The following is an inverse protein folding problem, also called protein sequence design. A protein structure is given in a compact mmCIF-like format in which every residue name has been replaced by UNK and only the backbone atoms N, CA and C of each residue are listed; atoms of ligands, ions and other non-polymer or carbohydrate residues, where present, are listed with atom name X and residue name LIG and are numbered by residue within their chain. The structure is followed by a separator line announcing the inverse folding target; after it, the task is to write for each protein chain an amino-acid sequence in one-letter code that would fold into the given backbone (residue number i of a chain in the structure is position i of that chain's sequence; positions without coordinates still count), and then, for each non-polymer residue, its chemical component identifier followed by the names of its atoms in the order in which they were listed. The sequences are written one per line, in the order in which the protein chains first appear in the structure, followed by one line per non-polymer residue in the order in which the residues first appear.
data_IF_572106214421
#
_entry.id   IF_572106214421
#
_cell.length_a   1.000
_cell.length_b   1.000
_cell.length_c   1.000
_cell.angle_alpha   90.00
_cell.angle_beta   90.00
_cell.angle_gamma   90.00
#
_symmetry.space_group_name_H-M   'P 1'
#
loop_
_entity.id
_entity.type
_entity.pdbx_description
1 polymer ?
#
# COMPACT_ATOMS: atom_id res chain seq x y z
N UNK A 1 0.57 2.43 24.56
CA UNK A 1 -0.26 2.09 23.48
C UNK A 1 -0.06 1.13 22.56
N UNK A 2 -1.06 0.40 21.95
CA UNK A 2 -1.16 -0.68 20.96
C UNK A 2 -0.75 -0.32 19.87
N UNK A 3 -0.35 -0.95 19.00
CA UNK A 3 -0.59 -0.87 17.38
C UNK A 3 -2.27 -2.04 17.11
N UNK A 4 -2.73 -1.18 16.29
CA UNK A 4 -4.14 -0.82 16.18
C UNK A 4 -3.96 -1.40 14.53
N UNK A 5 -2.84 -1.81 14.06
CA UNK A 5 -2.72 -2.24 12.46
C UNK A 5 -1.93 -3.79 12.05
N UNK A 6 -1.78 -4.07 11.15
CA UNK A 6 -1.36 -5.61 11.25
C UNK A 6 -0.06 -5.48 11.33
N UNK A 7 0.80 -4.62 10.74
CA UNK A 7 2.42 -4.27 10.85
C UNK A 7 2.14 -2.99 10.44
N UNK A 8 3.55 -2.27 11.05
CA UNK A 8 3.55 -0.91 11.17
C UNK A 8 5.23 -0.57 11.26
N UNK A 9 5.67 0.21 10.51
CA UNK A 9 7.39 0.85 10.87
C UNK A 9 7.76 1.32 11.52
N UNK A 10 8.44 1.00 12.07
CA UNK A 10 9.18 1.67 13.44
C UNK A 10 10.53 2.75 12.52
N UNK A 11 10.81 3.92 12.57
CA UNK A 11 11.52 4.96 11.59
C UNK A 11 12.55 5.55 12.85
N UNK A 12 13.64 5.75 12.04
CA UNK A 12 14.72 6.75 12.96
C UNK A 12 14.25 8.00 13.44
N UNK A 13 13.50 8.56 12.38
CA UNK A 13 13.00 10.05 12.61
C UNK A 13 11.35 9.65 12.33
N UNK A 14 10.84 10.86 13.33
CA UNK A 14 9.35 10.96 13.39
C UNK A 14 8.71 11.73 12.20
N UNK A 15 9.26 10.93 11.08
CA UNK A 15 8.69 11.74 9.53
C UNK A 15 8.34 10.92 8.67
N UNK A 16 7.41 11.34 7.85
CA UNK A 16 7.40 10.64 6.65
C UNK A 16 8.51 10.15 6.04
N UNK A 17 8.49 9.55 5.78
CA UNK A 17 9.23 8.60 4.39
C UNK A 17 10.74 8.76 5.50
N UNK A 18 11.33 8.94 6.53
CA UNK A 18 12.49 8.80 7.32
C UNK A 18 12.68 6.89 7.09
N UNK A 19 14.00 6.79 7.30
CA UNK A 19 14.49 5.33 7.56
C UNK A 19 13.55 4.07 8.29
N UNK A 20 13.14 2.87 7.81
CA UNK A 20 12.81 2.26 8.66
C UNK A 20 13.97 1.32 9.61
N UNK A 21 13.82 1.19 10.98
CA UNK A 21 14.94 0.54 11.60
C UNK A 21 14.51 -0.86 12.26
N UNK A 22 12.72 -0.86 12.20
CA UNK A 22 12.23 -2.01 12.78
C UNK A 22 10.71 -2.21 12.19
N UNK A 23 10.01 -3.42 13.09
CA UNK A 23 8.53 -3.25 12.88
C UNK A 23 7.78 -3.51 13.71
N UNK A 24 6.51 -2.88 13.68
CA UNK A 24 5.96 -3.67 14.99
C UNK A 24 4.31 -4.25 14.80
N UNK A 25 3.94 -5.36 15.19
CA UNK A 25 2.72 -5.79 14.86
C UNK A 25 1.70 -5.78 15.10
N UNK A 26 -0.04 -5.71 15.15
CA UNK A 26 -1.09 -6.05 15.63
C UNK A 26 -1.04 -6.51 17.33
N UNK A 27 -1.56 -5.29 17.63
CA UNK A 27 -1.61 -5.80 19.74
C UNK A 27 -0.08 -5.76 20.07
N UNK A 28 0.96 -5.46 19.83
CA UNK A 28 2.27 -5.36 20.35
C UNK A 28 1.91 -3.92 21.28
N UNK A 29 2.48 -3.79 22.85
CA UNK A 29 2.42 -2.90 23.08
C UNK A 29 3.60 -1.84 23.06
N UNK A 30 3.56 -0.69 22.85
CA UNK A 30 4.47 0.15 22.67
C UNK A 30 4.65 1.25 23.79
N UNK A 31 5.29 1.66 24.13
CA UNK A 31 5.38 2.71 25.17
C UNK A 31 6.21 4.14 24.47
N UNK A 32 5.02 4.87 24.81
CA UNK A 32 5.43 6.41 24.02
C UNK A 32 6.32 7.40 25.39
N UNK A 33 7.36 7.90 24.68
CA UNK A 33 8.54 8.69 25.26
C UNK A 33 7.91 9.84 24.97
N UNK A 34 7.29 10.70 23.49
CA UNK A 34 7.38 11.81 23.01
C UNK A 34 6.42 11.89 22.44
N UNK A 35 5.35 12.48 22.44
CA UNK A 35 4.43 13.35 21.12
C UNK A 35 5.45 14.22 20.32
N UNK A 36 5.57 13.88 19.03
CA UNK A 36 5.73 14.93 17.78
C UNK A 36 4.95 15.85 17.38
N UNK A 37 5.32 16.98 16.81
CA UNK A 37 3.99 17.59 15.71
C UNK A 37 3.88 16.99 14.76
N UNK A 38 4.94 16.05 14.39
CA UNK A 38 4.90 15.64 12.88
C UNK A 38 3.48 14.62 12.65
N UNK A 39 2.47 13.93 13.70
CA UNK A 39 1.68 12.99 13.96
C UNK A 39 1.84 11.89 14.00
N UNK A 40 3.89 11.43 14.67
CA UNK A 40 4.26 10.89 14.91
C UNK A 40 5.32 10.35 16.11
N UNK A 41 4.52 9.42 17.15
CA UNK A 41 5.13 9.31 18.46
C UNK A 41 6.40 8.71 18.29
N UNK A 42 7.34 9.19 19.38
CA UNK A 42 8.75 8.19 19.75
C UNK A 42 8.56 7.59 20.80
N UNK A 43 8.93 6.07 20.50
CA UNK A 43 9.16 5.59 21.46
C UNK A 43 10.28 5.37 22.59
N UNK A 44 10.41 4.12 23.59
CA UNK A 44 11.12 4.34 24.37
C UNK A 44 12.51 3.61 23.84
N UNK A 45 12.24 2.87 22.95
CA UNK A 45 13.24 2.52 22.11
C UNK A 45 13.97 3.20 20.94
N UNK A 46 13.44 4.57 21.16
CA UNK A 46 14.28 5.63 20.34
C UNK A 46 13.34 5.92 18.87
N UNK A 47 12.67 4.97 18.56
CA UNK A 47 12.28 4.86 17.10
C UNK A 47 11.04 5.64 17.11
N UNK A 48 10.20 5.64 16.02
CA UNK A 48 9.02 6.43 15.66
C UNK A 48 7.88 5.99 14.99
N UNK A 49 6.75 5.91 15.40
CA UNK A 49 5.89 5.22 14.86
C UNK A 49 4.59 6.56 14.62
N UNK A 50 3.83 5.99 13.38
CA UNK A 50 2.62 7.25 12.96
C UNK A 50 1.73 7.05 14.08
N UNK A 51 1.05 8.30 14.44
CA UNK A 51 -0.14 7.44 15.69
C UNK A 51 -1.32 6.95 15.26
N UNK A 52 -1.54 7.44 13.80
CA UNK A 52 -2.76 6.86 13.00
C UNK A 52 -2.47 4.90 13.48
N UNK A 53 -1.17 4.63 13.58
CA UNK A 53 -1.11 3.04 14.04
C UNK A 53 -1.37 2.43 15.55
N UNK A 54 -1.89 3.38 16.77
CA UNK A 54 -1.64 3.46 17.89
C UNK A 54 -3.31 3.08 18.58
N UNK A 55 -3.39 2.35 19.29
CA UNK A 55 -4.67 3.12 19.82
C UNK A 55 -4.49 2.11 21.63
N UNK A 56 -4.85 3.67 22.51
CA UNK A 56 -5.08 3.31 23.56
C UNK A 56 -5.39 2.08 24.37
N UNK A 57 -6.17 1.24 24.02
CA UNK A 57 -6.85 0.50 24.47
C UNK A 57 -6.45 -1.10 23.77
N UNK A 58 -5.79 -1.60 24.33
CA UNK A 58 -5.36 -3.45 23.49
C UNK A 58 -6.57 -4.09 22.63
N UNK A 59 -6.16 -3.23 21.51
CA UNK A 59 -7.53 -4.13 20.59
C UNK A 59 -7.83 -5.30 20.35
N UNK A 60 -9.07 -5.70 21.10
CA UNK A 60 -10.12 -6.70 20.77
C UNK A 60 -9.96 -7.35 19.65
N UNK A 61 -9.53 -8.69 19.61
CA UNK A 61 -9.48 -9.45 18.59
C UNK A 61 -11.11 -9.06 17.65
N UNK A 62 -11.17 -8.42 16.72
CA UNK A 62 -12.62 -8.58 16.05
C UNK A 62 -12.41 -9.85 15.06
N UNK A 63 -14.12 -10.18 15.01
CA UNK A 63 -13.82 -11.23 13.95
C UNK A 63 -14.42 -11.29 12.45
N UNK A 64 -13.48 -9.98 12.47
CA UNK A 64 -12.31 -10.23 11.09
C UNK A 64 -11.52 -12.01 11.21
N UNK A 65 -11.01 -12.72 10.30
CA UNK A 65 -10.30 -13.55 10.77
C UNK A 65 -8.99 -12.99 11.68
N UNK A 66 -8.82 -13.51 12.23
CA UNK A 66 -7.58 -13.28 13.18
C UNK A 66 -6.98 -14.01 12.42
N UNK A 67 -6.27 -13.11 10.96
CA UNK A 67 -5.14 -14.28 10.81
C UNK A 67 -4.24 -14.65 11.83
N UNK A 68 -4.24 -16.22 12.14
CA UNK A 68 -3.65 -16.89 12.88
C UNK A 68 -2.29 -16.32 13.01
N UNK A 69 -1.55 -15.57 13.76
CA UNK A 69 0.15 -15.93 13.99
C UNK A 69 0.30 -17.17 13.39
N UNK A 70 0.77 -17.08 12.24
CA UNK A 70 1.28 -18.54 11.64
C UNK A 70 1.27 -19.47 12.12
N UNK A 71 0.83 -20.28 13.05
CA UNK A 71 1.52 -21.23 13.29
C UNK A 71 2.86 -22.36 12.39
N UNK A 72 3.52 -21.84 12.51
CA UNK A 72 4.51 -22.46 11.62
C UNK A 72 4.50 -24.14 11.52
N UNK A 73 4.04 -23.90 10.19
CA UNK A 73 3.00 -25.47 9.66
C UNK A 73 4.69 -25.76 9.22
N UNK A 74 5.36 -27.13 10.09
CA UNK A 74 6.20 -27.67 10.14
C UNK A 74 6.60 -28.03 8.71
N UNK A 75 6.53 -27.25 7.43
CA UNK A 75 7.13 -27.79 6.24
C UNK A 75 7.72 -26.77 5.39
N UNK A 76 8.97 -26.86 5.50
CA UNK A 76 10.13 -25.89 5.00
C UNK A 76 9.78 -25.59 3.52
N UNK A 77 9.29 -24.96 3.41
CA UNK A 77 9.44 -23.09 2.29
C UNK A 77 9.48 -22.27 2.92
N UNK A 78 10.65 -21.18 2.67
CA UNK A 78 11.12 -20.28 3.39
C UNK A 78 9.65 -18.87 2.88
N UNK A 79 9.33 -19.00 4.03
CA UNK A 79 7.88 -17.65 4.07
C UNK A 79 8.80 -16.46 2.64
N UNK A 80 7.95 -16.04 1.93
CA UNK A 80 8.39 -14.79 0.48
C UNK A 80 8.33 -13.92 1.12
N UNK A 81 10.09 -13.48 1.00
CA UNK A 81 10.62 -11.93 1.65
C UNK A 81 10.51 -10.94 0.32
N UNK A 82 10.37 -9.58 1.13
CA UNK A 82 10.11 -8.97 0.72
C UNK A 82 11.48 -8.32 0.59
N UNK A 83 12.04 -8.63 -0.81
CA UNK A 83 13.28 -7.99 -1.56
C UNK A 83 13.75 -6.66 -2.16
N UNK A 84 12.18 -5.98 -2.93
CA UNK A 84 12.58 -5.13 -3.63
C UNK A 84 11.90 -4.15 -2.97
N UNK A 85 12.90 -2.74 -3.69
CA UNK A 85 12.56 -1.40 -2.75
C UNK A 85 12.07 -0.85 -4.16
N UNK A 86 10.94 0.56 -3.93
CA UNK A 86 10.25 1.45 -4.81
C UNK A 86 11.58 2.62 -5.05
N UNK A 87 11.51 2.87 -6.23
CA UNK A 87 13.19 3.91 -6.82
C UNK A 87 11.94 4.79 -7.67
N UNK A 88 12.84 6.13 -7.42
CA UNK A 88 12.26 7.30 -7.74
C UNK A 88 10.57 7.72 -7.13
N UNK A 89 10.14 7.25 -6.31
CA UNK A 89 8.71 7.50 -5.59
C UNK A 89 8.69 8.50 -4.39
N UNK A 90 7.62 9.22 -3.67
CA UNK A 90 7.41 9.36 -2.64
C UNK A 90 7.53 8.36 -1.64
N UNK A 91 7.75 9.03 0.08
CA UNK A 91 7.42 8.64 0.63
C UNK A 91 6.34 7.78 1.00
N UNK A 92 5.33 8.51 1.05
CA UNK A 92 4.21 7.92 1.35
C UNK A 92 3.65 7.09 -0.29
N UNK A 93 3.73 6.92 -1.77
CA UNK A 93 4.03 5.28 -2.58
C UNK A 93 4.55 4.77 -2.14
N UNK A 94 5.64 4.70 -1.56
CA UNK A 94 7.07 3.71 -0.86
C UNK A 94 6.28 3.23 0.21
N UNK A 95 5.54 3.54 0.98
CA UNK A 95 4.60 2.94 2.01
C UNK A 95 3.15 2.65 1.87
N UNK A 96 2.97 3.06 1.08
CA UNK A 96 1.32 2.02 0.07
C UNK A 96 2.19 0.29 -0.20
N UNK A 97 3.42 0.64 -1.26
CA UNK A 97 3.63 -0.81 -1.83
C UNK A 97 4.00 -1.69 -0.76
N UNK A 98 5.15 -1.07 0.27
CA UNK A 98 5.74 -2.31 1.33
C UNK A 98 3.78 -2.07 2.19
N UNK A 99 3.29 -1.50 2.56
CA UNK A 99 2.02 -2.64 3.33
C UNK A 99 0.92 -3.14 2.78
N UNK A 100 0.84 -3.13 1.46
CA UNK A 100 0.64 -4.06 0.28
C UNK A 100 1.34 -5.24 0.32
N UNK A 101 2.73 -5.09 0.13
CA UNK A 101 3.69 -6.33 0.53
C UNK A 101 3.46 -6.86 1.58
N UNK A 102 3.08 -6.42 2.55
CA UNK A 102 3.65 -7.11 3.71
C UNK A 102 2.23 -7.91 4.20
N UNK A 103 0.68 -7.31 3.40
CA UNK A 103 -0.21 -8.01 3.42
C UNK A 103 -0.35 -9.13 2.47
N UNK A 104 0.46 -9.64 1.21
CA UNK A 104 0.39 -10.15 0.13
C UNK A 104 0.85 -11.79 1.19
N UNK A 105 2.47 -11.41 1.99
CA UNK A 105 3.08 -12.28 2.74
C UNK A 105 2.39 -12.82 4.12
N UNK A 106 1.74 -12.29 4.68
CA UNK A 106 0.87 -12.63 5.32
C UNK A 106 -0.19 -13.82 5.02
N UNK A 107 -0.63 -13.73 3.76
CA UNK A 107 -2.05 -14.60 2.78
C UNK A 107 -0.58 -15.52 2.22
N UNK A 108 0.41 -15.82 2.36
CA UNK A 108 1.22 -16.67 1.81
C UNK A 108 1.67 -16.57 0.34
N UNK A 109 1.56 -14.88 -0.62
CA UNK A 109 1.32 -14.59 -1.85
C UNK A 109 2.94 -14.12 -1.84
N UNK A 110 3.19 -14.13 -3.38
CA UNK A 110 5.00 -13.74 -3.55
C UNK A 110 4.46 -12.33 -3.49
N UNK A 111 5.70 -11.18 -2.65
CA UNK A 111 5.49 -9.85 -2.87
C UNK A 111 5.44 -9.42 -4.47
N UNK A 112 4.84 -8.23 -4.73
CA UNK A 112 4.65 -7.91 -5.81
C UNK A 112 6.18 -6.81 -6.04
N UNK A 113 6.31 -6.39 -6.91
CA UNK A 113 8.13 -6.03 -7.51
C UNK A 113 7.72 -4.40 -7.82
N UNK A 114 8.33 -3.56 -7.63
CA UNK A 114 8.26 -2.29 -8.13
C UNK A 114 8.24 -2.29 -9.89
N UNK A 115 7.91 -1.45 -10.25
CA UNK A 115 7.91 -1.74 -11.59
C UNK A 115 7.60 0.12 -11.88
N UNK A 116 8.89 0.45 -12.47
CA UNK A 116 9.13 1.87 -13.38
C UNK A 116 7.88 2.26 -14.05
N UNK A 117 7.62 1.20 -15.17
CA UNK A 117 6.59 1.35 -16.74
C UNK A 117 5.52 1.82 -15.80
N UNK A 118 4.74 0.65 -15.04
CA UNK A 118 4.12 1.13 -14.01
C UNK A 118 3.34 2.61 -13.19
N UNK A 119 4.55 2.77 -12.75
CA UNK A 119 4.97 3.91 -12.43
C UNK A 119 4.96 4.84 -12.46
N UNK A 120 5.47 5.05 -13.92
CA UNK A 120 4.88 6.04 -14.90
C UNK A 120 3.34 6.46 -15.53
N UNK A 121 2.91 5.04 -15.54
CA UNK A 121 1.40 5.15 -15.94
C UNK A 121 0.23 5.85 -14.58
N UNK A 122 0.61 5.25 -13.71
CA UNK A 122 0.12 5.72 -12.04
C UNK A 122 0.34 7.35 -11.89
N UNK A 123 1.29 7.58 -12.03
CA UNK A 123 1.25 8.93 -11.72
C UNK A 123 0.79 9.84 -12.70
N UNK A 124 0.54 9.80 -14.23
CA UNK A 124 -0.20 10.23 -15.03
C UNK A 124 -1.25 10.16 -14.79
N UNK A 125 -2.07 9.19 -14.57
CA UNK A 125 -3.17 8.52 -14.10
C UNK A 125 -3.57 8.88 -12.75
N UNK A 126 -2.50 9.79 -11.73
CA UNK A 126 -2.79 10.09 -10.48
C UNK A 126 -3.68 12.02 -10.86
N UNK A 127 -2.99 12.43 -11.78
CA UNK A 127 -3.12 13.31 -12.45
C UNK A 127 -4.89 13.68 -13.14
N UNK A 128 -4.96 12.47 -14.32
CA UNK A 128 -6.04 12.11 -14.92
C UNK A 128 -7.64 12.28 -13.25
N UNK A 129 -7.37 11.45 -12.64
CA UNK A 129 -8.34 10.95 -11.64
C UNK A 129 -8.70 12.13 -10.78
N UNK A 130 -7.85 13.54 -10.37
CA UNK A 130 -8.27 14.53 -10.31
C UNK A 130 -9.31 14.75 -10.78
N UNK A 131 -9.25 15.10 -12.06
CA UNK A 131 -10.23 15.71 -12.98
C UNK A 131 -11.05 14.93 -13.54
N UNK A 132 -11.26 13.51 -13.43
CA UNK A 132 -12.21 12.90 -13.43
C UNK A 132 -11.98 11.33 -12.79
N UNK A 133 -12.98 11.06 -11.47
CA UNK A 133 -12.15 9.96 -10.36
C UNK A 133 -12.73 8.64 -11.29
N UNK A 134 -12.49 8.18 -11.93
CA UNK A 134 -12.70 7.15 -13.28
C UNK A 134 -11.61 6.14 -13.33
N UNK A 135 -12.44 5.32 -13.55
CA UNK A 135 -11.31 3.67 -14.65
C UNK A 135 -11.00 4.09 -15.73
N UNK A 136 -12.42 5.18 -16.38
CA UNK A 136 -11.36 5.53 -17.93
C UNK A 136 -10.50 6.95 -17.70
N UNK A 137 -9.85 7.11 -18.77
CA UNK A 137 -8.91 8.09 -19.06
C UNK A 137 -10.13 9.26 -19.74
N UNK A 138 -9.53 10.59 -19.26
CA UNK A 138 -10.28 11.60 -19.58
C UNK A 138 -11.01 11.85 -20.93
N UNK A 139 -10.34 11.30 -22.03
CA UNK A 139 -10.38 11.52 -23.49
C UNK A 139 -11.48 9.82 -23.79
N UNK A 140 -11.99 9.39 -22.56
CA UNK A 140 -13.46 7.81 -22.58
C UNK A 140 -12.33 7.10 -22.83
N UNK A 141 -11.00 6.80 -23.31
CA UNK A 141 -10.59 5.36 -23.37
C UNK A 141 -10.36 4.24 -21.44
N UNK A 142 -10.53 3.19 -22.30
CA UNK A 142 -9.75 2.60 -21.20
C UNK A 142 -8.44 2.94 -20.30
N UNK A 143 -8.28 2.84 -18.68
CA UNK A 143 -7.30 3.40 -18.21
C UNK A 143 -5.85 2.69 -18.41
N UNK A 144 -5.81 1.40 -18.99
CA UNK A 144 -4.35 1.09 -19.61
C UNK A 144 -3.95 1.30 -20.75
N UNK A 145 -4.70 2.00 -21.41
CA UNK A 145 -4.43 2.90 -22.67
C UNK A 145 -3.21 3.85 -22.34
N UNK A 146 -3.04 4.20 -21.26
CA UNK A 146 -1.87 5.55 -20.42
C UNK A 146 -0.57 4.21 -20.39
N UNK A 147 -0.23 3.13 -21.30
CA UNK A 147 0.51 2.34 -21.28
C UNK A 147 1.61 2.74 -22.24
N UNK A 148 0.78 3.75 -23.40
CA UNK A 148 1.04 3.86 -25.11
C UNK A 148 0.50 2.60 -25.72
N UNK A 149 -0.34 2.45 -25.54
CA UNK A 149 -0.68 1.24 -26.37
C UNK A 149 -2.21 1.11 -26.84
N UNK A 150 -2.94 0.64 -27.57
CA UNK A 150 -4.48 -0.15 -28.46
C UNK A 150 -4.92 -0.54 -27.07
N UNK A 151 -6.38 -1.00 -27.46
CA UNK A 151 -7.18 -1.82 -26.43
C UNK A 151 -6.61 -3.21 -27.30
N UNK A 152 -6.14 -3.28 -28.54
CA UNK A 152 -6.05 -4.36 -29.20
C UNK A 152 -4.36 -4.79 -29.09
N UNK A 153 -3.23 -3.81 -28.98
CA UNK A 153 -1.82 -4.06 -28.87
C UNK A 153 -1.85 -4.55 -27.07
N UNK A 154 -2.89 -4.37 -26.19
CA UNK A 154 -2.27 -4.29 -24.81
C UNK A 154 -2.23 -5.98 -24.47
N UNK A 155 -3.25 -6.90 -25.27
CA UNK A 155 -3.20 -8.53 -25.27
C UNK A 155 -1.88 -8.76 -25.63
N UNK A 156 -1.21 -8.07 -26.46
CA UNK A 156 0.78 -8.28 -26.81
C UNK A 156 1.23 -8.10 -25.64
N UNK A 157 1.39 -7.10 -24.78
CA UNK A 157 2.26 -6.87 -23.89
C UNK A 157 2.31 -7.09 -22.84
N UNK A 158 0.45 -7.15 -22.24
CA UNK A 158 0.49 -7.59 -20.95
C UNK A 158 -0.09 -8.98 -20.85
N UNK A 159 -0.01 -9.70 -20.14
CA UNK A 159 -0.27 -10.64 -19.17
C UNK A 159 -2.06 -10.27 -18.40
N UNK A 160 -2.02 -9.33 -17.68
CA UNK A 160 -2.62 -8.93 -16.95
C UNK A 160 -2.24 -7.14 -16.40
N UNK A 161 -3.49 -6.63 -16.29
CA UNK A 161 -3.27 -5.32 -16.18
C UNK A 161 -4.79 -4.67 -15.12
N UNK A 162 -4.04 -3.98 -14.29
CA UNK A 162 -5.06 -3.67 -13.21
C UNK A 162 -4.83 -1.83 -12.19
N UNK A 163 -6.02 -1.78 -11.80
CA UNK A 163 -5.60 -0.26 -11.35
C UNK A 163 -6.69 -0.58 -9.80
N UNK A 164 -5.82 0.25 -9.17
CA UNK A 164 -6.95 0.75 -7.37
C UNK A 164 -7.04 2.27 -7.62
N UNK A 165 -7.96 2.94 -7.31
CA UNK A 165 -8.17 4.41 -7.06
C UNK A 165 -8.54 4.54 -5.36
N UNK A 166 -8.02 5.56 -5.56
CA UNK A 166 -8.53 6.04 -3.94
C UNK A 166 -8.71 7.97 -3.77
N UNK A 167 -9.26 8.68 -3.64
CA UNK A 167 -9.85 9.61 -3.16
C UNK A 167 -10.17 9.98 -1.62
N UNK A 168 -9.60 11.34 -0.88
CA UNK A 168 -9.72 11.40 0.56
C UNK A 168 -8.81 11.39 1.60
N UNK A 169 -8.19 9.59 1.38
CA UNK A 169 -7.72 9.44 2.52
C UNK A 169 -5.96 9.88 2.72
N UNK A 170 -5.65 10.77 4.08
CA UNK A 170 -4.41 11.60 4.29
C UNK A 170 -3.43 10.68 4.09
N UNK A 171 -3.19 8.98 4.12
CA UNK A 171 -2.51 8.70 4.82
C UNK A 171 -1.86 7.00 4.12
N UNK A 172 -0.96 6.43 3.84
CA UNK A 172 -1.11 5.25 3.13
C UNK A 172 -1.43 4.24 3.60
N UNK A 173 -1.86 4.04 5.40
CA UNK A 173 -2.88 2.95 5.58
C UNK A 173 -4.13 2.73 5.45
N UNK A 174 -4.37 5.07 5.57
CA UNK A 174 -6.04 4.78 5.48
C UNK A 174 -6.14 4.41 3.48
N UNK A 175 -5.86 4.60 2.92
CA UNK A 175 -5.82 4.11 1.37
C UNK A 175 -5.78 2.96 1.77
N UNK A 176 -4.84 1.64 1.94
CA UNK A 176 -4.88 0.66 1.69
C UNK A 176 -5.84 -0.42 2.59
N UNK A 177 -6.11 0.25 4.10
CA UNK A 177 -7.40 -0.25 4.37
C UNK A 177 -8.77 -0.16 3.92
N UNK A 178 -9.14 0.78 3.21
CA UNK A 178 -10.62 1.01 2.40
C UNK A 178 -9.97 0.24 1.32
N UNK A 179 -9.21 -0.30 -0.06
CA UNK A 179 -8.94 -0.83 -0.51
C UNK A 179 -9.01 -2.36 -0.48
N UNK A 180 -8.98 -2.63 1.20
CA UNK A 180 -8.59 -3.72 1.87
C UNK A 180 -10.19 -4.21 2.17
N UNK A 181 -11.00 -3.58 2.97
CA UNK A 181 -12.30 -3.22 2.91
C UNK A 181 -13.25 -3.02 2.18
N UNK A 182 -12.76 -3.18 0.97
CA UNK A 182 -13.83 -3.55 -0.51
C UNK A 182 -14.32 -5.14 -0.62
N UNK A 183 -15.23 -5.23 -0.51
CA UNK A 183 -15.62 -6.71 -1.22
C UNK A 183 -15.58 -7.45 -2.37
N UNK A 184 -15.40 -6.17 -3.52
CA UNK A 184 -15.00 -6.63 -4.39
C UNK A 184 -13.50 -5.39 -5.36
N UNK A 185 -13.38 -5.93 -6.36
CA UNK A 185 -12.42 -5.38 -7.00
C UNK A 185 -10.71 -4.96 -6.22
N UNK A 186 -10.89 -3.48 -5.22
CA UNK A 186 -9.66 -3.01 -5.00
C UNK A 186 -9.01 -4.30 -4.11
N UNK A 187 -9.49 -4.96 -2.91
CA UNK A 187 -8.89 -6.33 -2.53
C UNK A 187 -8.56 -7.61 -3.40
N UNK A 188 -8.94 -7.89 -4.39
CA UNK A 188 -9.06 -8.90 -5.36
C UNK A 188 -7.57 -8.68 -6.34
N UNK A 189 -7.80 -7.01 -6.56
CA UNK A 189 -5.95 -6.80 -7.29
C UNK A 189 -4.81 -6.86 -6.39
N UNK A 190 -5.05 -6.87 -4.79
CA UNK A 190 -4.25 -6.32 -3.84
C UNK A 190 -4.10 -7.91 -3.34
N UNK A 191 -4.42 -8.93 -3.48
CA UNK A 191 -4.33 -10.71 -2.97
C UNK A 191 -4.58 -11.27 -4.79
N UNK A 192 -4.24 -10.55 -6.27
CA UNK A 192 -4.48 -11.47 -7.02
C UNK A 192 -3.31 -12.23 -7.01
N UNK A 193 -3.00 -13.58 -7.54
CA UNK A 193 -1.44 -14.12 -7.80
C UNK A 193 -1.39 -13.77 -9.14
N UNK A 194 -2.01 -13.72 -9.64
CA UNK A 194 -1.49 -13.47 -11.08
C UNK A 194 -1.28 -11.97 -12.07
N UNK A 195 -1.06 -10.72 -10.66
CA UNK A 195 0.27 -9.87 -11.09
C UNK A 195 1.32 -10.21 -10.29
N UNK A 196 2.88 -9.46 -10.90
CA UNK A 196 3.37 -9.93 -10.78
C UNK A 196 4.66 -8.26 -10.16
N UNK A 197 3.63 -7.24 -10.67
CA UNK A 197 4.63 -5.89 -10.39
C UNK A 197 3.22 -4.94 -10.09
N UNK A 198 3.64 -4.33 -9.31
CA UNK A 198 3.19 -3.16 -8.26
C UNK A 198 3.80 -1.65 -8.29
N UNK A 199 3.03 -0.58 -9.01
CA UNK A 199 3.55 0.87 -8.73
C UNK A 199 2.52 1.60 -7.78
N UNK A 200 2.83 2.70 -7.22
CA UNK A 200 2.18 3.47 -6.67
C UNK A 200 2.19 4.99 -6.76
N UNK A 201 1.23 5.38 -7.29
CA UNK A 201 1.22 7.04 -7.09
C UNK A 201 0.26 7.85 -6.41
N UNK A 202 1.03 9.03 -5.78
CA UNK A 202 0.20 9.96 -4.60
C UNK A 202 0.42 11.37 -5.20
N UNK A 203 -0.77 11.50 -5.04
CA UNK A 203 -1.40 13.20 -5.66
C UNK A 203 -1.80 14.12 -4.44
N UNK A 204 -1.42 15.84 -4.54
CA UNK A 204 -2.29 16.48 -3.42
C UNK A 204 -2.63 17.47 -4.48
N UNK A 205 -4.09 17.58 -4.19
CA UNK A 205 -4.88 18.85 -5.08
C UNK A 205 -5.65 20.10 -3.97
N UNK A 206 -6.06 20.92 -4.69
CA UNK A 206 -6.78 21.86 -3.84
C UNK A 206 -8.60 21.70 -4.16
N UNK A 207 -8.37 20.45 -3.81
CA UNK A 207 -10.08 19.97 -3.90
C UNK A 207 -11.11 19.52 -2.69
N UNK A 208 -11.98 19.45 -2.46
CA UNK A 208 -12.71 18.38 -1.65
C UNK A 208 -12.00 17.40 -0.83
N UNK A 209 -11.36 16.68 -1.98
CA UNK A 209 -11.17 15.54 -1.64
C UNK A 209 -9.40 15.32 -0.90
N UNK A 210 -8.60 16.37 -1.62
CA UNK A 210 -7.58 16.64 -1.64
C UNK A 210 -6.28 15.83 -1.45
N UNK A 211 -6.59 14.44 -1.48
CA UNK A 211 -5.29 13.72 -1.74
C UNK A 211 -6.26 12.20 -2.67
N UNK A 212 -5.19 11.92 -3.47
CA UNK A 212 -5.71 10.94 -4.44
C UNK A 212 -4.44 9.84 -4.76
N UNK A 213 -5.02 8.76 -4.76
CA UNK A 213 -3.94 7.30 -5.00
C UNK A 213 -4.39 6.11 -6.41
N UNK A 214 -3.33 6.63 -6.73
CA UNK A 214 -3.27 5.23 -7.83
C UNK A 214 -2.34 3.78 -7.48
N UNK A 215 -2.78 2.57 -7.45
CA UNK A 215 -2.13 1.62 -7.75
C UNK A 215 -2.62 1.08 -8.97
N UNK A 216 -1.12 0.85 -9.35
CA UNK A 216 -1.12 -0.13 -11.10
C UNK A 216 -0.64 -1.66 -10.90
N UNK A 217 -1.39 -2.14 -11.42
CA UNK A 217 -0.81 -3.76 -11.30
C UNK A 217 -0.33 -4.34 -12.57
N UNK A 218 0.71 -5.04 -12.89
CA UNK A 218 0.86 -5.42 -13.76
C UNK A 218 1.70 -6.94 -13.88
N UNK A 219 1.36 -7.65 -15.00
CA UNK A 219 2.02 -8.92 -15.28
C UNK A 219 2.76 -8.47 -16.95
N UNK A 220 3.62 -8.65 -17.58
CA UNK A 220 4.05 -8.55 -18.89
C UNK A 220 4.46 -9.71 -19.56
N UNK A 221 3.90 -9.91 -21.03
CA UNK A 221 4.42 -11.10 -21.26
C UNK A 221 5.91 -11.11 -21.95
#
# INVERSE_FOLDING_TARGET
MYINISSCSARKEGLQGAEVVSYKYYGDAVNIAALTDTGYYKLDDGTYIHSDYLSESKPVATTVPKAAKPTVQDNATPAPVITDSPVNCTAEEAEVFRIVNEIRVSYGLKPYKWDTNAYKAAKARCTEIEQQFSHLRPDGSNFKTIYGYSDDELWYKFCSVGENLGSGQPTAQRVVDSWMASTKGHRENILNPDFENLAVAFGTYNDAYKYYWVQEFTTYR
#
